data_IF_016264995163
#
_entry.id   IF_016264995163
#
_cell.length_a   1.000
_cell.length_b   1.000
_cell.length_c   1.000
_cell.angle_alpha   90.00
_cell.angle_beta   90.00
_cell.angle_gamma   90.00
#
_symmetry.space_group_name_H-M   'P 1'
#
loop_
_entity.id
_entity.type
_entity.pdbx_description
1 polymer ?
#
# COMPACT_ATOMS: atom_id res chain seq x y z
N UNK A 1 2.12 8.15 -5.56
CA UNK A 1 1.38 6.76 -6.15
C UNK A 1 1.25 5.82 -5.36
N UNK A 2 0.51 5.22 -5.30
CA UNK A 2 -0.11 3.98 -4.78
C UNK A 2 -0.37 3.05 -5.61
N UNK A 3 0.32 1.90 -5.28
CA UNK A 3 0.57 0.82 -5.91
C UNK A 3 -0.33 -0.55 -5.67
N UNK A 4 -1.00 -1.42 -5.99
CA UNK A 4 -1.14 -2.69 -5.96
C UNK A 4 -0.09 -3.31 -5.50
N UNK A 5 0.81 -4.03 -4.71
CA UNK A 5 1.74 -4.93 -4.17
C UNK A 5 1.51 -6.24 -5.40
N UNK A 6 0.96 -6.52 -4.98
CA UNK A 6 0.23 -7.77 -6.35
C UNK A 6 0.34 -7.78 -7.76
N UNK A 7 0.65 -6.28 -8.57
CA UNK A 7 1.28 -6.12 -9.54
C UNK A 7 2.61 -5.80 -9.55
N UNK A 8 3.54 -5.81 -8.93
CA UNK A 8 4.65 -5.25 -8.92
C UNK A 8 5.81 -5.59 -10.16
N UNK A 9 5.57 -6.52 -10.20
CA UNK A 9 6.24 -7.55 -11.46
C UNK A 9 5.82 -6.99 -12.94
N UNK A 10 4.87 -6.76 -12.90
CA UNK A 10 4.64 -6.09 -14.35
C UNK A 10 4.75 -4.71 -14.39
N UNK A 11 4.51 -3.93 -13.16
CA UNK A 11 4.80 -2.66 -13.09
C UNK A 11 6.44 -2.68 -13.38
N UNK A 12 7.36 -3.67 -13.03
CA UNK A 12 8.81 -3.52 -12.83
C UNK A 12 8.83 -3.43 -14.50
N UNK A 13 8.24 -4.46 -15.48
CA UNK A 13 8.18 -4.45 -17.14
C UNK A 13 7.68 -3.50 -17.61
N UNK A 14 6.92 -2.88 -17.11
CA UNK A 14 6.50 -1.58 -18.06
C UNK A 14 6.88 -0.49 -17.40
N UNK A 15 8.32 -0.35 -16.37
CA UNK A 15 8.92 0.65 -15.80
C UNK A 15 9.96 0.39 -17.35
N UNK A 16 10.83 -1.21 -17.37
CA UNK A 16 11.43 -1.67 -18.19
C UNK A 16 11.53 -0.41 -19.86
N UNK A 17 9.66 -1.20 -20.14
CA UNK A 17 9.64 -0.70 -21.45
C UNK A 17 9.35 0.24 -21.69
N UNK A 18 8.69 1.60 -21.12
CA UNK A 18 8.70 3.13 -20.89
C UNK A 18 9.48 3.70 -19.80
N UNK A 19 10.76 3.76 -20.01
CA UNK A 19 11.09 4.49 -18.74
C UNK A 19 11.05 5.62 -18.75
N UNK A 20 11.62 6.37 -20.02
CA UNK A 20 11.33 8.26 -20.01
C UNK A 20 10.03 7.78 -19.35
N UNK A 21 9.29 7.59 -19.83
CA UNK A 21 7.79 7.91 -19.39
C UNK A 21 7.61 8.42 -18.08
N UNK A 22 7.92 7.17 -17.26
CA UNK A 22 7.70 6.51 -15.71
C UNK A 22 8.58 8.19 -15.04
N UNK A 23 9.91 7.79 -15.81
CA UNK A 23 11.06 8.87 -15.13
C UNK A 23 10.51 10.17 -14.89
N UNK A 24 9.48 10.73 -16.12
CA UNK A 24 9.09 11.95 -16.39
C UNK A 24 7.82 12.55 -15.32
N UNK A 25 7.48 11.15 -14.35
CA UNK A 25 6.30 11.36 -13.85
C UNK A 25 6.87 12.11 -12.06
N UNK A 26 6.19 13.17 -12.04
CA UNK A 26 6.30 13.53 -10.07
C UNK A 26 6.40 12.84 -9.09
N UNK A 27 5.68 11.94 -9.33
CA UNK A 27 6.08 10.63 -8.17
C UNK A 27 7.10 9.69 -8.24
N UNK A 28 8.06 9.64 -9.22
CA UNK A 28 9.19 8.83 -9.73
C UNK A 28 9.86 9.70 -9.39
N UNK A 29 9.92 10.89 -9.79
CA UNK A 29 11.16 12.08 -9.66
C UNK A 29 11.00 12.67 -7.71
N UNK A 30 10.14 12.06 -7.30
CA UNK A 30 9.90 12.52 -5.81
C UNK A 30 10.61 11.87 -4.86
N UNK A 31 10.12 10.08 -5.41
CA UNK A 31 10.31 9.11 -4.77
C UNK A 31 8.84 8.56 -4.21
N UNK A 32 7.67 9.63 -4.02
CA UNK A 32 6.39 9.17 -3.51
C UNK A 32 5.68 7.99 -4.12
N UNK A 33 6.11 6.86 -3.97
CA UNK A 33 5.60 5.62 -4.63
C UNK A 33 5.60 4.38 -3.31
N UNK A 34 3.99 4.24 -3.24
CA UNK A 34 3.97 3.39 -2.45
C UNK A 34 3.17 1.97 -2.98
N UNK A 35 3.42 1.12 -2.09
CA UNK A 35 2.94 -0.27 -2.50
C UNK A 35 1.48 -0.28 -1.30
N UNK A 36 0.46 -0.97 -1.54
CA UNK A 36 -0.30 -1.77 -0.36
C UNK A 36 -0.90 -2.76 -1.06
N UNK A 37 -1.86 -3.84 -0.16
CA UNK A 37 -1.86 -4.97 -0.79
C UNK A 37 -3.64 -4.94 -1.60
N UNK A 38 -3.77 -5.76 -1.85
CA UNK A 38 -4.70 -5.98 -2.77
C UNK A 38 -6.44 -5.97 -2.00
N UNK A 39 -7.26 -5.36 -2.11
CA UNK A 39 -8.38 -4.83 -1.65
C UNK A 39 -9.76 -5.97 -2.57
N UNK A 40 -9.36 -6.20 -3.62
CA UNK A 40 -10.18 -6.50 -4.84
C UNK A 40 -10.29 -7.75 -5.22
N UNK A 41 -9.14 -8.68 -4.72
CA UNK A 41 -9.33 -9.99 -5.37
C UNK A 41 -10.73 -10.49 -4.73
N UNK A 42 -11.54 -11.44 -5.85
CA UNK A 42 -13.02 -11.99 -5.81
C UNK A 42 -13.48 -11.52 -5.00
N UNK A 43 -14.01 -10.26 -5.33
CA UNK A 43 -15.16 -9.39 -4.94
C UNK A 43 -14.10 -8.06 -3.57
N UNK A 44 -15.11 -7.22 -3.25
CA UNK A 44 -14.43 -6.32 -2.15
C UNK A 44 -14.28 -7.04 -0.25
N UNK A 45 -12.96 -6.84 -0.24
CA UNK A 45 -12.38 -6.64 1.24
C UNK A 45 -12.34 -5.35 1.89
N UNK A 46 -13.67 -5.11 2.15
CA UNK A 46 -13.91 -4.07 2.54
C UNK A 46 -12.66 -3.03 4.18
N UNK A 47 -12.48 -4.36 4.89
CA UNK A 47 -11.67 -4.33 5.87
C UNK A 47 -10.15 -3.74 5.34
N UNK A 48 -9.45 -4.32 4.20
CA UNK A 48 -8.79 -4.19 3.69
C UNK A 48 -8.46 -2.53 2.88
N UNK A 49 -9.89 -2.45 2.31
CA UNK A 49 -9.96 -1.31 1.82
C UNK A 49 -9.84 0.14 2.90
N UNK A 50 -10.10 -0.24 3.83
CA UNK A 50 -10.14 0.93 4.68
C UNK A 50 -8.54 0.91 5.36
N UNK A 51 -8.05 -0.34 5.51
CA UNK A 51 -6.57 -0.12 5.70
C UNK A 51 -5.76 0.89 4.83
N UNK A 52 -5.63 0.08 3.81
CA UNK A 52 -5.50 1.13 2.61
C UNK A 52 -6.06 2.83 2.91
N UNK A 53 -7.29 3.29 3.33
CA UNK A 53 -7.18 4.32 3.06
C UNK A 53 -6.45 5.07 4.39
N UNK A 54 -6.62 4.42 5.36
CA UNK A 54 -5.71 4.79 6.51
C UNK A 54 -4.49 5.06 6.32
N UNK A 55 -3.41 3.80 5.37
CA UNK A 55 -2.37 4.21 4.90
C UNK A 55 -2.11 5.61 4.08
N UNK A 56 -3.24 5.78 3.14
CA UNK A 56 -3.17 6.97 1.98
C UNK A 56 -3.07 7.71 3.26
N UNK A 57 -4.23 8.13 4.34
CA UNK A 57 -4.29 9.43 4.78
C UNK A 57 -3.02 9.65 5.86
N UNK A 58 -2.54 8.14 6.43
CA UNK A 58 -1.17 8.92 7.23
C UNK A 58 0.34 9.40 6.35
N UNK A 59 0.05 8.59 5.13
CA UNK A 59 0.92 9.14 4.13
C UNK A 59 1.09 10.47 3.30
N UNK A 60 -0.01 11.25 3.15
CA UNK A 60 -0.19 12.56 2.64
C UNK A 60 -0.51 13.54 3.45
N UNK A 61 -0.85 12.93 4.72
CA UNK A 61 -1.40 14.06 5.69
C UNK A 61 -1.07 13.39 7.00
N UNK A 62 0.55 13.59 7.46
CA UNK A 62 0.98 13.09 8.64
C UNK A 62 0.84 14.21 9.98
N UNK A 63 0.91 14.73 9.61
CA UNK A 63 0.35 15.90 11.02
C UNK A 63 -1.40 15.72 11.25
N UNK A 64 -2.20 15.26 10.75
CA UNK A 64 -3.22 14.72 11.30
C UNK A 64 -3.79 13.66 12.05
N UNK A 65 -2.43 12.24 11.45
CA UNK A 65 -2.60 11.15 11.85
C UNK A 65 -1.81 10.90 12.48
N UNK A 66 -0.62 11.85 13.11
CA UNK A 66 0.46 11.45 13.66
C UNK A 66 0.24 10.82 15.64
N UNK A 67 -1.01 10.62 16.16
CA UNK A 67 -1.68 9.73 16.72
C UNK A 67 -1.79 8.55 16.42
N UNK A 68 -1.89 8.17 15.48
CA UNK A 68 -2.05 6.83 15.38
C UNK A 68 -1.05 6.00 14.62
N UNK A 69 -0.93 4.69 15.74
CA UNK A 69 0.15 3.79 15.43
C UNK A 69 -0.83 3.09 14.28
N UNK A 70 -0.13 2.72 13.45
CA UNK A 70 -0.23 2.07 12.07
C UNK A 70 -0.77 0.45 12.43
N UNK A 71 0.37 -0.29 13.09
CA UNK A 71 -0.08 -1.66 13.55
C UNK A 71 -1.26 -2.02 14.44
N UNK A 72 -1.45 -1.39 15.26
CA UNK A 72 -2.87 -1.02 16.00
C UNK A 72 -3.85 -0.58 15.10
N UNK A 73 -4.28 -0.19 14.61
CA UNK A 73 -5.10 0.43 13.73
C UNK A 73 -5.73 -0.20 12.98
N UNK A 74 -4.41 -1.39 12.56
CA UNK A 74 -4.60 -2.58 11.17
C UNK A 74 -5.28 -3.87 12.33
N UNK A 75 -4.96 -3.81 13.11
CA UNK A 75 -5.53 -5.23 14.32
C UNK A 75 -7.00 -4.57 14.66
N UNK A 76 -6.85 -3.25 14.96
CA UNK A 76 -8.32 -3.03 15.30
C UNK A 76 -9.12 -3.11 14.13
N UNK A 77 -8.79 -2.56 12.98
CA UNK A 77 -9.59 -2.64 11.88
C UNK A 77 -10.07 -4.72 11.43
N UNK A 78 -8.84 -5.40 11.53
CA UNK A 78 -9.36 -6.90 11.16
C UNK A 78 -9.88 -7.64 12.45
N UNK A 79 -10.03 -6.98 13.42
CA UNK A 79 -10.71 -7.93 14.73
C UNK A 79 -12.47 -7.23 15.00
N UNK A 80 -12.17 -5.90 14.16
CA UNK A 80 -13.80 -5.69 14.23
C UNK A 80 -14.24 -6.14 13.24
N UNK A 81 -14.27 -6.28 12.33
CA UNK A 81 -14.11 -6.82 11.07
C UNK A 81 -14.60 -8.44 10.42
N UNK A 82 -13.60 -9.24 10.66
CA UNK A 82 -13.09 -10.59 10.93
C UNK A 82 -13.18 -11.02 12.29
N UNK A 83 -12.89 -10.73 13.23
CA UNK A 83 -13.16 -11.19 14.86
C UNK A 83 -11.36 -11.90 15.04
N UNK A 84 -10.68 -11.48 14.32
CA UNK A 84 -8.93 -11.77 14.57
C UNK A 84 -8.19 -10.86 13.74
N UNK A 85 -6.89 -10.73 14.48
CA UNK A 85 -5.64 -9.56 13.54
C UNK A 85 -4.96 -10.53 12.61
N UNK A 86 -5.22 -10.41 11.12
CA UNK A 86 -4.92 -10.94 10.53
C UNK A 86 -3.59 -9.90 9.81
N UNK A 87 -3.28 -8.65 10.43
CA UNK A 87 -1.55 -7.71 9.42
C UNK A 87 -1.01 -8.53 9.88
N UNK A 88 -0.25 -9.01 11.21
CA UNK A 88 0.70 -9.71 11.34
C UNK A 88 1.04 -10.99 9.89
N UNK A 89 0.10 -11.73 9.78
CA UNK A 89 0.35 -12.62 9.09
C UNK A 89 0.30 -12.29 7.56
N UNK A 90 -0.35 -11.21 7.29
CA UNK A 90 -0.17 -10.44 5.99
C UNK A 90 1.22 -10.22 5.72
N UNK A 91 1.86 -9.01 6.58
CA UNK A 91 3.27 -8.61 7.00
C UNK A 91 3.81 -9.66 6.59
N UNK A 92 4.03 -10.81 7.32
CA UNK A 92 4.49 -11.97 6.86
C UNK A 92 5.19 -12.89 5.75
N UNK A 93 3.57 -12.86 4.84
CA UNK A 93 3.43 -13.09 3.57
C UNK A 93 3.82 -12.47 2.84
N UNK A 94 4.29 -11.08 3.18
CA UNK A 94 5.09 -9.73 1.81
C UNK A 94 3.76 -8.64 1.89
N UNK A 95 2.78 -9.15 2.33
CA UNK A 95 1.97 -8.14 2.08
C UNK A 95 2.01 -7.26 3.05
N UNK A 96 2.45 -5.92 2.53
CA UNK A 96 2.96 -4.84 3.57
C UNK A 96 2.59 -3.14 3.17
N UNK A 97 1.84 -2.30 3.92
CA UNK A 97 2.53 -0.89 3.24
C UNK A 97 3.11 -0.06 3.58
N UNK A 98 4.39 0.18 2.43
CA UNK A 98 5.27 0.47 2.85
C UNK A 98 5.42 1.46 1.41
N UNK A 99 6.47 2.59 1.36
CA UNK A 99 7.03 3.47 0.07
C UNK A 99 8.11 2.43 -0.43
N UNK A 100 8.14 2.36 -1.94
CA UNK A 100 8.92 1.28 -2.52
C UNK A 100 9.91 2.13 -3.54
N UNK A 101 10.90 1.96 -3.96
CA UNK A 101 12.04 1.59 -5.19
C UNK A 101 11.37 0.78 -6.27
N UNK A 102 11.72 1.60 -7.13
CA UNK A 102 11.33 1.31 -8.74
C UNK A 102 12.36 1.09 -9.31
N UNK A 103 13.32 0.14 -9.59
CA UNK A 103 14.67 -0.26 -10.27
C UNK A 103 14.59 -0.72 -11.09
N UNK A 104 15.45 -0.88 -12.36
CA UNK A 104 15.47 -2.24 -13.24
C UNK A 104 16.83 -2.99 -12.46
#
# INVERSE_FOLDING_TARGET
MFLNMGNMNLMKQDYANNQEFFDNLSAFKSGNLYSQPSFNYNGTNVEMGICDTYFIGMTIYPAQFGDIDPAKKYAEIFETMLGANYYETMKSNGMDFKQVKITL
#
